data_IF_044094670500
#
_entry.id   IF_044094670500
#
_cell.length_a   1.000
_cell.length_b   1.000
_cell.length_c   1.000
_cell.angle_alpha   90.00
_cell.angle_beta   90.00
_cell.angle_gamma   90.00
#
_symmetry.space_group_name_H-M   'P 1'
#
loop_
_entity.id
_entity.type
_entity.pdbx_description
1 polymer ?
#
# COMPACT_ATOMS: atom_id res chain seq x y z
N UNK A 1 2.36 14.53 7.83
CA UNK A 1 3.06 13.29 7.88
C UNK A 1 4.72 14.35 8.41
N UNK A 2 5.10 14.04 9.45
CA UNK A 2 6.11 14.66 10.20
C UNK A 2 6.86 13.72 10.47
N UNK A 3 8.75 13.77 9.65
CA UNK A 3 9.35 12.66 9.41
C UNK A 3 10.53 12.89 10.50
N UNK A 4 11.07 12.61 10.57
CA UNK A 4 12.32 12.50 11.99
C UNK A 4 12.99 13.81 11.89
N UNK A 5 13.19 14.23 11.05
CA UNK A 5 14.22 15.57 10.77
C UNK A 5 13.47 16.75 12.10
N UNK A 6 11.63 16.25 11.80
CA UNK A 6 11.06 18.11 12.39
C UNK A 6 11.57 17.48 14.11
N UNK A 7 11.82 16.76 14.72
CA UNK A 7 12.08 15.95 16.10
C UNK A 7 13.22 16.87 16.36
N UNK A 8 13.94 16.74 15.44
CA UNK A 8 15.84 17.37 15.87
C UNK A 8 15.59 18.71 15.64
N UNK A 9 15.09 19.45 14.90
CA UNK A 9 15.31 20.81 14.35
C UNK A 9 14.02 21.62 15.73
N UNK A 10 13.24 20.75 15.98
CA UNK A 10 12.73 21.32 17.43
C UNK A 10 13.26 21.12 18.19
N UNK A 11 14.19 20.55 18.76
CA UNK A 11 15.09 19.82 19.59
C UNK A 11 16.11 21.16 19.65
N UNK A 12 17.11 21.71 18.52
CA UNK A 12 17.88 22.52 18.18
C UNK A 12 17.71 23.75 18.32
N UNK A 13 16.16 24.27 18.20
CA UNK A 13 15.46 25.36 18.44
C UNK A 13 15.12 25.47 19.83
N UNK A 14 14.94 24.43 20.41
CA UNK A 14 14.53 24.55 21.98
C UNK A 14 16.04 25.19 22.75
N UNK A 15 16.91 24.29 22.38
CA UNK A 15 18.90 24.62 22.58
C UNK A 15 19.08 26.18 22.40
N UNK A 16 19.15 26.44 21.28
CA UNK A 16 19.41 27.89 20.94
C UNK A 16 18.44 29.12 21.72
N UNK A 17 17.07 28.86 21.64
CA UNK A 17 16.15 29.64 22.49
C UNK A 17 16.55 30.09 24.07
N UNK A 18 16.76 28.78 24.72
CA UNK A 18 17.61 28.85 25.76
C UNK A 18 19.26 29.82 25.99
N UNK A 19 19.81 29.65 24.98
CA UNK A 19 21.17 29.61 24.75
C UNK A 19 20.90 31.56 24.43
N UNK A 20 20.18 32.00 23.99
CA UNK A 20 19.68 33.31 23.73
C UNK A 20 19.00 34.01 24.53
N UNK A 21 18.56 33.11 25.93
CA UNK A 21 17.57 34.12 27.05
C UNK A 21 18.82 33.93 27.89
N UNK A 22 20.04 33.33 27.91
CA UNK A 22 21.29 33.62 29.33
C UNK A 22 21.94 34.68 29.28
N UNK A 23 21.95 35.27 28.21
CA UNK A 23 22.89 36.21 27.40
C UNK A 23 22.33 37.96 28.22
N UNK A 24 20.88 37.93 27.73
CA UNK A 24 20.23 38.74 28.59
C UNK A 24 20.27 39.22 30.04
N UNK A 25 20.08 37.76 30.72
CA UNK A 25 20.48 38.45 32.14
C UNK A 25 21.79 38.25 33.07
N UNK A 26 22.42 38.44 31.91
CA UNK A 26 23.48 38.95 32.20
C UNK A 26 24.27 40.40 32.74
N UNK A 27 23.29 41.56 32.39
CA UNK A 27 22.74 42.40 32.63
C UNK A 27 21.91 42.85 33.98
N UNK A 28 21.64 42.01 34.74
CA UNK A 28 20.33 42.52 35.88
C UNK A 28 20.74 42.02 36.93
N UNK A 29 22.06 42.32 38.10
CA UNK A 29 22.33 41.53 38.94
C UNK A 29 22.07 42.42 39.90
N UNK A 30 21.30 42.41 40.36
CA UNK A 30 21.58 43.30 42.17
C UNK A 30 20.07 42.90 43.21
N UNK A 31 20.40 41.91 43.87
CA UNK A 31 19.74 41.26 45.11
C UNK A 31 19.38 39.96 45.57
N UNK A 32 20.29 39.63 46.30
CA UNK A 32 20.87 38.75 46.75
C UNK A 32 19.04 37.69 47.67
N UNK A 33 18.33 37.68 46.96
CA UNK A 33 17.36 36.53 46.99
C UNK A 33 16.66 35.86 45.97
N UNK A 34 17.03 36.34 44.93
CA UNK A 34 16.76 35.62 43.39
C UNK A 34 17.62 34.76 43.02
N UNK A 35 18.77 34.78 43.51
CA UNK A 35 20.30 34.02 43.55
C UNK A 35 19.57 32.46 43.59
N UNK A 36 18.85 32.18 45.17
CA UNK A 36 18.26 30.86 45.06
C UNK A 36 17.72 30.27 44.60
N UNK A 37 16.31 30.98 44.12
CA UNK A 37 15.06 30.36 43.34
C UNK A 37 15.96 30.01 41.74
N UNK A 38 16.66 31.10 41.60
CA UNK A 38 17.41 30.68 39.78
C UNK A 38 18.27 29.76 40.36
N UNK A 39 19.01 29.30 40.95
CA UNK A 39 19.84 28.21 41.38
C UNK A 39 19.30 26.81 41.70
N UNK A 40 17.80 27.08 42.75
CA UNK A 40 17.00 25.59 42.12
C UNK A 40 16.53 25.38 41.28
N UNK A 41 15.95 26.64 41.05
CA UNK A 41 15.32 26.14 38.90
C UNK A 41 16.00 25.72 38.54
N UNK A 42 17.14 26.08 38.12
CA UNK A 42 18.45 25.86 37.48
C UNK A 42 18.43 24.20 37.79
N UNK A 43 18.77 23.69 39.15
CA UNK A 43 19.97 22.90 39.43
C UNK A 43 18.32 21.42 39.46
N UNK A 44 17.36 21.91 39.16
CA UNK A 44 16.11 20.72 38.81
C UNK A 44 15.93 20.78 37.40
N UNK A 45 16.46 21.89 36.51
CA UNK A 45 16.52 21.85 35.05
C UNK A 45 17.54 20.76 34.82
N UNK A 46 18.89 21.07 35.28
CA UNK A 46 19.97 20.04 35.12
C UNK A 46 19.82 18.34 35.29
N UNK A 47 19.15 18.41 36.25
CA UNK A 47 18.86 16.78 37.03
C UNK A 47 17.43 16.63 35.97
N UNK A 48 16.51 17.16 35.46
CA UNK A 48 15.10 16.44 34.96
C UNK A 48 15.79 16.50 33.48
N UNK A 49 16.86 17.32 33.06
CA UNK A 49 16.73 17.01 31.48
C UNK A 49 17.30 15.26 30.98
N UNK A 50 18.34 14.99 31.43
CA UNK A 50 18.33 13.53 31.25
C UNK A 50 17.48 12.91 31.46
N UNK A 51 17.05 12.76 32.54
CA UNK A 51 15.65 11.62 33.08
C UNK A 51 14.61 12.00 31.96
N UNK A 52 13.80 12.88 31.21
CA UNK A 52 13.26 13.42 29.92
C UNK A 52 13.51 12.54 28.79
N UNK A 53 15.00 12.61 28.99
CA UNK A 53 15.52 12.36 27.33
C UNK A 53 15.49 10.83 27.31
N UNK A 54 16.30 10.54 28.69
CA UNK A 54 15.76 8.74 28.76
C UNK A 54 14.51 8.07 28.85
N UNK A 55 13.72 8.90 29.46
CA UNK A 55 12.30 8.27 29.58
C UNK A 55 11.86 8.51 27.65
N UNK A 56 11.97 9.90 27.14
CA UNK A 56 11.59 9.91 26.02
C UNK A 56 12.44 8.79 24.44
N UNK A 57 13.71 8.69 24.83
CA UNK A 57 14.67 7.25 24.17
C UNK A 57 13.89 6.38 24.73
N UNK A 58 13.66 5.57 25.79
CA UNK A 58 13.07 4.30 25.88
C UNK A 58 11.84 4.63 25.62
N UNK A 59 10.95 5.31 25.24
CA UNK A 59 9.40 5.32 24.85
C UNK A 59 9.56 5.14 23.19
N UNK A 60 10.61 6.09 22.81
CA UNK A 60 10.63 5.83 21.51
C UNK A 60 11.13 4.75 20.62
N UNK A 61 12.03 4.12 21.75
CA UNK A 61 12.88 2.70 21.33
C UNK A 61 11.47 1.77 20.93
N UNK A 62 10.79 1.87 22.01
CA UNK A 62 9.39 0.74 22.32
C UNK A 62 8.44 0.98 21.21
N UNK A 63 8.07 2.65 20.53
CA UNK A 63 7.40 2.75 19.16
C UNK A 63 8.04 1.79 18.32
N UNK A 64 9.01 2.57 17.64
CA UNK A 64 10.16 2.13 16.91
C UNK A 64 10.39 0.20 16.44
N UNK A 65 10.35 -0.44 17.51
CA UNK A 65 10.63 -1.87 17.47
C UNK A 65 8.62 -2.39 17.14
N UNK A 66 7.97 -1.77 17.59
CA UNK A 66 6.32 -2.19 17.69
C UNK A 66 6.10 -2.21 15.95
N UNK A 67 6.87 -0.89 14.93
CA UNK A 67 6.81 -0.39 13.83
C UNK A 67 8.00 -1.34 12.93
N UNK A 68 8.96 -1.26 13.27
CA UNK A 68 10.00 -2.32 12.47
C UNK A 68 9.06 -4.08 12.26
N UNK A 69 8.27 -4.55 13.41
CA UNK A 69 8.29 -5.26 13.77
C UNK A 69 6.74 -5.80 12.83
N UNK A 70 6.20 -4.49 12.49
CA UNK A 70 5.22 -4.91 11.69
C UNK A 70 5.28 -4.43 9.81
N UNK A 71 6.24 -3.49 10.08
CA UNK A 71 6.79 -3.60 8.45
C UNK A 71 7.69 -4.35 8.22
N UNK A 72 8.00 -5.71 8.50
CA UNK A 72 8.90 -6.71 8.51
C UNK A 72 7.92 -7.38 8.19
N UNK A 73 6.82 -7.62 8.96
CA UNK A 73 5.38 -9.01 8.79
C UNK A 73 4.80 -8.15 7.73
N UNK A 74 4.51 -7.27 7.03
CA UNK A 74 3.86 -6.41 6.18
C UNK A 74 5.38 -7.03 4.92
N UNK A 75 5.91 -6.76 4.89
CA UNK A 75 7.20 -7.33 3.51
C UNK A 75 7.28 -9.12 3.81
N UNK A 76 7.29 -10.28 4.71
CA UNK A 76 6.66 -11.09 4.31
C UNK A 76 5.63 -11.49 3.65
N UNK A 77 4.35 -11.04 4.32
CA UNK A 77 2.76 -11.27 3.68
C UNK A 77 3.02 -10.31 2.15
N UNK A 78 4.10 -9.61 2.14
CA UNK A 78 3.60 -8.66 0.79
C UNK A 78 4.29 -9.66 -0.58
N UNK A 79 5.53 -10.37 0.02
CA UNK A 79 5.94 -11.17 -1.23
C UNK A 79 4.68 -13.01 -1.39
N UNK A 80 3.96 -13.47 -0.47
CA UNK A 80 3.17 -14.12 -0.20
C UNK A 80 1.98 -13.85 -0.88
N UNK A 81 1.45 -12.44 -0.87
CA UNK A 81 0.75 -11.98 -1.91
C UNK A 81 1.08 -11.96 -3.02
N UNK A 82 2.25 -10.96 -3.39
CA UNK A 82 2.61 -11.11 -5.00
C UNK A 82 2.43 -12.78 -5.70
N UNK A 83 3.17 -13.11 -5.42
CA UNK A 83 3.24 -14.80 -5.53
C UNK A 83 1.21 -15.17 -5.88
N UNK A 84 0.43 -14.96 -5.00
CA UNK A 84 -1.06 -15.85 -5.02
C UNK A 84 -1.28 -14.73 -6.45
N UNK A 85 -1.51 -13.55 -6.44
CA UNK A 85 -1.66 -12.22 -7.52
C UNK A 85 -1.51 -12.53 -8.78
N UNK A 86 -0.34 -13.30 -8.96
CA UNK A 86 0.42 -13.95 -10.30
C UNK A 86 0.12 -14.97 -10.61
N UNK A 87 -0.80 -16.02 -9.90
CA UNK A 87 -1.37 -17.31 -10.18
C UNK A 87 -2.64 -17.02 -10.28
N UNK A 88 -3.29 -15.95 -9.45
CA UNK A 88 -4.95 -15.76 -10.27
C UNK A 88 -4.59 -15.24 -11.06
N UNK A 89 -4.05 -13.99 -11.26
CA UNK A 89 -4.13 -13.49 -12.54
C UNK A 89 -3.35 -13.97 -14.11
N UNK A 90 -2.85 -15.38 -13.61
CA UNK A 90 -2.57 -16.04 -14.88
C UNK A 90 -3.38 -16.78 -16.05
N UNK A 91 -4.51 -17.22 -15.80
CA UNK A 91 -6.10 -17.36 -17.08
C UNK A 91 -5.98 -16.10 -17.84
N UNK A 92 -6.49 -14.98 -17.17
CA UNK A 92 -6.81 -14.25 -17.33
C UNK A 92 -5.40 -12.99 -18.20
N UNK A 93 -4.26 -13.39 -18.12
CA UNK A 93 -3.19 -12.89 -18.93
C UNK A 93 -3.21 -13.59 -20.19
N UNK A 94 -3.77 -15.00 -20.19
CA UNK A 94 -3.40 -15.78 -21.44
C UNK A 94 -4.56 -15.74 -21.92
N UNK A 95 -5.68 -15.25 -21.46
CA UNK A 95 -7.08 -15.41 -22.06
C UNK A 95 -7.05 -14.19 -23.24
N UNK A 96 -6.63 -12.85 -22.80
CA UNK A 96 -6.03 -11.58 -23.05
C UNK A 96 -5.00 -11.38 -24.05
N UNK A 97 -4.14 -11.89 -23.61
CA UNK A 97 -2.82 -11.89 -24.52
C UNK A 97 -3.17 -11.86 -26.27
N UNK A 98 -2.65 -11.87 -27.25
CA UNK A 98 -2.93 -11.70 -28.77
C UNK A 98 -2.42 -12.92 -29.21
N UNK A 99 -2.56 -14.08 -30.11
CA UNK A 99 -2.39 -15.42 -30.97
C UNK A 99 -0.78 -15.23 -31.06
N UNK A 100 -0.37 -13.75 -31.61
CA UNK A 100 0.76 -13.89 -32.31
C UNK A 100 1.73 -13.48 -31.14
N UNK A 101 1.45 -12.97 -30.26
CA UNK A 101 2.55 -13.17 -28.93
C UNK A 101 2.47 -13.95 -28.46
N UNK A 102 1.35 -15.43 -28.32
CA UNK A 102 1.21 -16.88 -27.63
C UNK A 102 2.31 -17.14 -28.36
N UNK A 103 2.21 -18.04 -30.01
CA UNK A 103 3.03 -18.62 -30.33
C UNK A 103 4.24 -17.82 -30.89
N UNK A 104 4.52 -16.97 -30.26
CA UNK A 104 5.80 -16.42 -30.92
C UNK A 104 6.95 -17.66 -29.74
N UNK A 105 6.23 -17.34 -28.58
CA UNK A 105 7.05 -19.33 -27.79
C UNK A 105 7.22 -20.42 -28.32
N UNK A 106 8.24 -21.09 -28.64
CA UNK A 106 8.31 -22.03 -29.14
C UNK A 106 7.38 -23.15 -28.06
N UNK A 107 7.61 -23.00 -26.83
CA UNK A 107 6.54 -23.71 -25.66
C UNK A 107 5.43 -23.90 -26.27
N UNK A 108 4.75 -22.94 -26.99
CA UNK A 108 3.32 -22.74 -26.77
C UNK A 108 2.71 -22.86 -28.45
N UNK A 109 3.70 -23.38 -28.77
CA UNK A 109 3.26 -23.61 -30.32
C UNK A 109 2.35 -24.75 -30.39
N UNK A 110 0.94 -24.13 -31.23
CA UNK A 110 -0.10 -25.66 -31.22
C UNK A 110 -0.88 -25.35 -30.11
N UNK A 111 -0.44 -25.28 -28.98
CA UNK A 111 -1.52 -25.18 -27.94
C UNK A 111 -2.63 -23.84 -27.83
N UNK A 112 -3.67 -24.44 -27.94
CA UNK A 112 -4.88 -23.43 -27.84
C UNK A 112 -5.00 -22.83 -26.46
N UNK A 113 -4.46 -21.19 -26.63
CA UNK A 113 -4.06 -20.78 -25.56
C UNK A 113 -5.77 -20.34 -24.78
N UNK A 114 -7.08 -20.33 -25.21
CA UNK A 114 -8.13 -19.68 -24.53
C UNK A 114 -8.53 -21.25 -24.29
N UNK A 115 -8.47 -22.67 -24.53
CA UNK A 115 -8.73 -23.61 -23.94
C UNK A 115 -7.36 -24.08 -22.69
N UNK A 116 -6.42 -23.84 -22.83
CA UNK A 116 -5.38 -23.70 -21.79
C UNK A 116 -6.02 -22.75 -20.88
N UNK A 117 -6.14 -21.45 -20.98
CA UNK A 117 -6.72 -20.72 -19.76
C UNK A 117 -7.93 -21.31 -19.20
N UNK A 118 -8.92 -21.67 -19.83
CA UNK A 118 -10.15 -21.70 -19.05
C UNK A 118 -10.27 -23.28 -18.03
N UNK A 119 -9.14 -23.87 -19.21
CA UNK A 119 -8.90 -25.33 -18.03
C UNK A 119 -8.39 -25.04 -16.37
N UNK A 120 -7.12 -24.45 -16.87
CA UNK A 120 -6.42 -24.01 -15.99
C UNK A 120 -7.69 -22.81 -14.50
N UNK A 121 -8.70 -22.33 -15.50
CA UNK A 121 -9.36 -21.45 -14.58
C UNK A 121 -10.08 -22.71 -13.69
N UNK A 122 -10.50 -23.77 -14.11
CA UNK A 122 -11.27 -24.63 -13.32
C UNK A 122 -10.80 -25.67 -12.75
N UNK A 123 -9.33 -25.73 -12.83
CA UNK A 123 -8.17 -26.15 -11.89
C UNK A 123 -8.80 -26.43 -10.49
N UNK A 124 -8.19 -27.44 -9.81
CA UNK A 124 -8.27 -27.58 -8.16
C UNK A 124 -7.09 -26.60 -8.11
N UNK A 125 -5.88 -26.95 -8.73
CA UNK A 125 -4.65 -25.19 -7.86
C UNK A 125 -5.42 -24.18 -8.04
N UNK A 126 -6.06 -23.67 -9.59
CA UNK A 126 -6.90 -22.65 -9.28
C UNK A 126 -7.64 -22.21 -7.93
N UNK A 127 -7.94 -22.90 -7.93
CA UNK A 127 -9.53 -23.16 -6.48
C UNK A 127 -8.35 -22.74 -5.17
N UNK A 128 -7.40 -23.38 -4.92
CA UNK A 128 -6.43 -23.23 -3.97
C UNK A 128 -5.98 -21.65 -3.94
N UNK A 129 -5.79 -21.38 -5.15
CA UNK A 129 -4.97 -19.90 -5.34
C UNK A 129 -5.99 -18.75 -4.85
N UNK A 130 -7.59 -19.40 -5.25
CA UNK A 130 -8.65 -18.18 -5.01
C UNK A 130 -8.63 -18.51 -3.58
N UNK A 131 -8.59 -19.59 -2.50
CA UNK A 131 -8.74 -19.71 -1.25
C UNK A 131 -7.39 -19.05 -0.33
N UNK A 132 -6.26 -18.90 -1.28
CA UNK A 132 -5.12 -18.57 -0.66
C UNK A 132 -5.48 -16.97 -0.59
N UNK A 133 -5.51 -16.39 -1.29
CA UNK A 133 -6.06 -14.88 -2.21
C UNK A 133 -7.05 -14.48 -0.93
N UNK A 134 -8.50 -15.27 -0.32
CA UNK A 134 -9.33 -14.92 0.42
C UNK A 134 -8.48 -14.56 2.00
N UNK A 135 -7.32 -15.29 2.14
CA UNK A 135 -5.87 -15.43 2.99
C UNK A 135 -5.38 -14.48 3.35
N UNK A 136 -4.75 -13.82 2.43
CA UNK A 136 -3.45 -13.18 2.38
C UNK A 136 -3.98 -11.62 1.32
N UNK A 137 -5.06 -11.68 0.66
CA UNK A 137 -5.43 -10.58 0.00
C UNK A 137 -5.97 -9.28 1.02
N UNK A 138 -5.97 -8.25 0.64
CA UNK A 138 -6.72 -7.16 1.45
C UNK A 138 -8.22 -7.32 1.18
N UNK A 139 -9.03 -6.74 2.15
CA UNK A 139 -10.50 -6.65 1.70
C UNK A 139 -10.82 -6.61 0.18
N UNK A 140 -10.69 -5.56 -0.13
CA UNK A 140 -10.52 -4.89 -1.52
C UNK A 140 -10.31 -5.36 -2.46
N UNK A 141 -9.54 -5.86 -2.21
CA UNK A 141 -8.97 -7.45 -3.22
C UNK A 141 -9.36 -8.18 -3.41
N UNK A 142 -10.22 -9.01 -2.11
CA UNK A 142 -11.30 -10.21 -2.05
C UNK A 142 -12.24 -9.92 -3.10
N UNK A 143 -13.00 -8.58 -2.60
CA UNK A 143 -14.25 -7.76 -2.90
C UNK A 143 -14.13 -8.20 -4.13
N UNK A 144 -13.28 -7.59 -5.05
CA UNK A 144 -13.18 -7.46 -6.49
C UNK A 144 -13.29 -8.39 -7.28
N UNK A 145 -11.98 -9.87 -6.69
CA UNK A 145 -12.01 -11.30 -6.94
C UNK A 145 -13.25 -11.80 -7.25
N UNK A 146 -14.08 -11.77 -6.24
CA UNK A 146 -15.56 -12.46 -5.65
C UNK A 146 -16.46 -11.78 -6.56
N UNK A 147 -16.38 -10.47 -7.11
CA UNK A 147 -17.73 -9.29 -7.86
C UNK A 147 -16.74 -10.34 -9.55
N UNK A 148 -15.71 -10.04 -10.02
CA UNK A 148 -15.47 -10.61 -11.02
C UNK A 148 -15.65 -12.56 -11.34
N UNK A 149 -15.25 -12.96 -10.59
CA UNK A 149 -15.69 -14.39 -10.35
C UNK A 149 -17.35 -14.71 -10.17
N UNK A 150 -18.05 -14.29 -9.59
CA UNK A 150 -19.53 -13.96 -9.37
C UNK A 150 -19.81 -13.75 -10.78
N UNK A 151 -19.54 -12.86 -11.53
CA UNK A 151 -19.72 -12.39 -12.65
C UNK A 151 -19.96 -13.77 -13.92
N UNK A 152 -18.53 -13.94 -13.80
CA UNK A 152 -17.94 -15.22 -14.68
C UNK A 152 -19.09 -16.33 -14.55
N UNK A 153 -19.23 -16.97 -13.69
CA UNK A 153 -20.29 -18.46 -12.96
C UNK A 153 -21.68 -17.68 -13.22
N UNK A 154 -21.75 -16.56 -13.22
CA UNK A 154 -23.32 -15.89 -13.63
C UNK A 154 -23.36 -15.63 -15.08
N UNK A 155 -22.53 -15.81 -15.66
CA UNK A 155 -22.98 -14.61 -16.90
C UNK A 155 -23.46 -15.30 -18.14
N UNK A 156 -23.74 -16.49 -17.94
CA UNK A 156 -25.04 -16.97 -18.55
C UNK A 156 -26.71 -16.67 -18.37
N UNK A 157 -26.46 -16.38 -17.54
CA UNK A 157 -28.00 -16.08 -16.79
C UNK A 157 -28.21 -14.81 -16.57
N UNK A 158 -27.10 -13.71 -16.68
CA UNK A 158 -28.05 -12.37 -16.82
C UNK A 158 -28.28 -11.88 -17.89
N UNK A 159 -29.30 -11.38 -17.92
CA UNK A 159 -30.23 -10.71 -18.98
C UNK A 159 -29.53 -9.43 -18.96
N UNK A 160 -29.58 -9.08 -20.60
CA UNK A 160 -28.50 -7.66 -20.75
C UNK A 160 -27.40 -7.58 -20.05
N UNK A 161 -26.30 -9.01 -19.99
CA UNK A 161 -25.20 -8.44 -19.63
C UNK A 161 -23.86 -7.45 -21.04
N UNK A 162 -23.52 -6.49 -20.34
CA UNK A 162 -23.28 -5.66 -21.47
C UNK A 162 -21.65 -6.09 -21.92
N UNK A 163 -21.58 -6.29 -22.77
CA UNK A 163 -19.89 -6.81 -23.81
C UNK A 163 -18.69 -6.43 -22.85
N UNK A 164 -18.62 -5.19 -22.06
CA UNK A 164 -17.15 -4.89 -21.18
C UNK A 164 -17.56 -5.16 -19.93
N UNK A 165 -18.28 -5.30 -19.02
CA UNK A 165 -18.49 -5.93 -17.74
C UNK A 165 -17.73 -6.86 -17.22
N UNK A 166 -16.96 -7.86 -17.82
CA UNK A 166 -15.95 -8.69 -17.36
C UNK A 166 -15.00 -7.88 -17.50
N UNK A 167 -14.55 -7.22 -18.54
CA UNK A 167 -13.11 -6.35 -18.64
C UNK A 167 -13.47 -5.34 -17.44
N UNK A 168 -14.24 -4.55 -17.19
CA UNK A 168 -14.11 -3.24 -15.95
C UNK A 168 -14.16 -4.29 -14.47
N UNK A 169 -14.62 -5.14 -14.27
CA UNK A 169 -14.60 -6.18 -13.50
C UNK A 169 -12.84 -6.74 -13.25
N UNK A 170 -12.16 -6.93 -14.19
CA UNK A 170 -10.60 -7.27 -14.30
C UNK A 170 -9.99 -6.18 -13.85
N UNK A 171 -10.45 -5.02 -14.46
CA UNK A 171 -9.67 -3.23 -14.21
C UNK A 171 -9.54 -3.05 -12.58
N UNK A 172 -10.86 -3.62 -12.09
CA UNK A 172 -11.02 -3.54 -10.96
C UNK A 172 -10.81 -4.50 -9.77
N UNK A 173 -10.14 -5.53 -9.74
CA UNK A 173 -8.93 -6.17 -9.70
C UNK A 173 -7.63 -5.68 -9.55
N UNK A 174 -7.46 -5.60 -10.60
CA UNK A 174 -5.98 -5.07 -11.07
C UNK A 174 -5.45 -3.38 -10.38
N UNK A 175 -6.94 -2.76 -10.26
CA UNK A 175 -6.72 -1.67 -9.03
C UNK A 175 -6.52 -1.91 -7.58
N UNK A 176 -7.37 -2.63 -7.16
CA UNK A 176 -7.38 -3.20 -5.74
C UNK A 176 -5.90 -4.02 -5.60
N UNK A 177 -5.43 -4.40 -6.37
CA UNK A 177 -4.16 -5.38 -6.27
C UNK A 177 -3.00 -4.20 -5.82
N UNK A 178 -3.13 -3.41 -6.85
CA UNK A 178 -2.40 -2.19 -6.99
C UNK A 178 -1.81 -0.90 -5.70
N UNK A 179 -3.51 -0.50 -5.11
CA UNK A 179 -3.76 -0.48 -4.09
C UNK A 179 -3.08 -1.26 -2.95
N UNK A 180 -3.12 -2.40 -2.74
CA UNK A 180 -3.24 -3.05 -1.90
C UNK A 180 -1.57 -3.57 -1.69
N UNK A 181 -0.71 -2.97 -2.39
CA UNK A 181 0.75 -2.83 -2.88
C UNK A 181 1.32 -1.77 -2.25
N UNK A 182 0.63 -0.88 -1.51
CA UNK A 182 0.74 0.83 -1.23
C UNK A 182 0.78 1.60 -2.20
N UNK A 183 0.02 1.83 -3.23
CA UNK A 183 -0.43 3.10 -4.13
C UNK A 183 -1.70 3.51 -3.47
N UNK A 184 -2.51 3.52 -2.51
CA UNK A 184 -3.62 4.14 -2.23
C UNK A 184 -4.38 5.07 -3.05
N UNK A 185 -3.28 6.08 -2.97
CA UNK A 185 -3.90 7.61 -3.47
C UNK A 185 -3.68 7.35 -5.24
N UNK A 186 -4.07 6.66 -5.66
CA UNK A 186 -3.73 6.63 -6.91
C UNK A 186 -4.80 7.34 -7.92
N UNK A 187 -4.57 7.87 -9.11
CA UNK A 187 -5.50 8.70 -9.82
C UNK A 187 -5.86 7.67 -11.28
N UNK A 188 -5.17 6.62 -11.33
CA UNK A 188 -5.73 5.66 -12.15
C UNK A 188 -6.97 4.67 -11.49
N UNK A 189 -7.84 4.35 -13.06
CA UNK A 189 -8.78 4.16 -12.69
C UNK A 189 -9.04 2.59 -13.32
N UNK A 190 -10.36 1.78 -13.00
CA UNK A 190 -10.43 0.83 -13.60
C UNK A 190 -9.75 0.73 -14.96
N UNK A 191 -10.32 1.45 -15.76
CA UNK A 191 -10.18 1.13 -17.38
C UNK A 191 -8.70 1.70 -17.43
N UNK A 192 -8.42 2.68 -16.55
CA UNK A 192 -6.89 3.06 -17.11
C UNK A 192 -5.86 1.95 -16.58
N UNK A 193 -6.39 1.10 -15.54
CA UNK A 193 -5.36 -0.50 -15.63
C UNK A 193 -5.55 -1.44 -16.67
N UNK A 194 -6.00 -1.26 -17.96
CA UNK A 194 -6.69 -2.29 -18.79
C UNK A 194 -5.78 -1.08 -20.02
N UNK A 195 -5.72 0.26 -20.02
CA UNK A 195 -5.24 1.01 -21.16
C UNK A 195 -3.41 0.45 -22.09
N UNK A 196 -3.02 -0.13 -21.32
CA UNK A 196 -1.88 -0.83 -21.76
C UNK A 196 -1.87 -2.46 -22.17
N UNK A 197 -3.36 -3.10 -22.01
CA UNK A 197 -3.18 -4.12 -22.64
C UNK A 197 -4.37 -4.25 -23.80
N UNK A 198 -4.77 -3.44 -23.29
CA UNK A 198 -6.62 -3.54 -24.90
C UNK A 198 -5.94 -1.99 -25.91
N UNK A 199 -5.75 -2.59 -26.73
CA UNK A 199 -5.68 -1.52 -27.87
C UNK A 199 -6.62 0.14 -27.74
N UNK A 200 -7.97 -0.71 -27.65
CA UNK A 200 -8.69 0.75 -27.94
C UNK A 200 -10.00 0.63 -26.21
N UNK A 201 -9.08 0.88 -25.28
CA UNK A 201 -9.46 0.87 -23.90
C UNK A 201 -10.04 2.38 -23.74
N UNK A 202 -9.91 3.43 -24.45
CA UNK A 202 -10.49 4.56 -24.06
C UNK A 202 -11.66 4.59 -25.01
N UNK A 203 -11.81 4.06 -25.86
CA UNK A 203 -13.04 3.77 -26.78
C UNK A 203 -13.75 3.52 -26.27
N UNK A 204 -14.04 2.38 -25.85
CA UNK A 204 -14.75 1.10 -25.14
C UNK A 204 -15.16 1.80 -23.95
N UNK A 205 -14.46 2.74 -23.47
CA UNK A 205 -14.99 3.25 -21.63
C UNK A 205 -15.91 4.52 -22.35
N UNK A 206 -15.62 5.14 -23.57
CA UNK A 206 -17.02 5.85 -23.73
C UNK A 206 -18.26 5.29 -24.61
N UNK A 207 -17.96 4.52 -25.07
CA UNK A 207 -19.08 3.52 -25.34
C UNK A 207 -20.04 3.00 -23.96
N UNK A 208 -19.05 2.64 -23.30
CA UNK A 208 -20.12 1.90 -22.24
C UNK A 208 -20.48 2.78 -21.45
N UNK A 209 -20.07 4.27 -20.88
CA UNK A 209 -20.55 5.22 -20.19
C UNK A 209 -21.73 5.94 -20.92
N UNK A 210 -22.04 5.44 -22.20
CA UNK A 210 -23.25 5.85 -22.75
C UNK A 210 -24.27 5.02 -23.04
N UNK A 211 -24.27 3.53 -22.68
CA UNK A 211 -25.17 2.57 -22.59
C UNK A 211 -25.71 2.49 -21.27
#
# INVERSE_FOLDING_TARGET
MGGPLHFVDVAIKLIFFYKNTNNTKKVFMSTGAETTILSVVTAIGAVSTPIIVLILSAVGWKYRQSIERRIKMDEVMRDDRISVYNDILDPFIMLLMTEEAWQRDKKNKNIDKDKLAVDRMLSIEYRRYSFKLSLVGSDGVVLAFNNLMQYVYNMSEIENAKPYDLMILLGSLLLEIRKSMGNDATVIDSWGMLDWFITDARKIKNEYLQS
#
